data_IF_263959542417
#
_entry.id   IF_263959542417
#
_cell.length_a   1.000
_cell.length_b   1.000
_cell.length_c   1.000
_cell.angle_alpha   90.00
_cell.angle_beta   90.00
_cell.angle_gamma   90.00
#
_symmetry.space_group_name_H-M   'P 1'
#
loop_
_entity.id
_entity.type
_entity.pdbx_description
1 polymer ?
#
# COMPACT_ATOMS: atom_id res chain seq x y z
N UNK A 1 -12.93 -28.06 -50.14
CA UNK A 1 -12.05 -27.25 -51.12
C UNK A 1 -11.14 -26.04 -51.57
N UNK A 2 -10.07 -26.64 -51.40
CA UNK A 2 -8.99 -25.28 -51.76
C UNK A 2 -8.36 -24.78 -50.11
N UNK A 3 -7.10 -24.34 -49.73
CA UNK A 3 -6.18 -25.22 -50.43
C UNK A 3 -4.74 -24.21 -49.51
N UNK A 4 -3.77 -24.69 -48.42
CA UNK A 4 -2.36 -24.03 -48.22
C UNK A 4 -2.30 -22.90 -48.66
N UNK A 5 -1.58 -22.18 -47.42
CA UNK A 5 -0.22 -21.62 -47.92
C UNK A 5 0.62 -21.97 -46.51
N UNK A 6 1.50 -23.03 -46.09
CA UNK A 6 2.43 -22.58 -45.31
C UNK A 6 3.54 -21.92 -45.53
N UNK A 7 3.97 -20.94 -45.11
CA UNK A 7 5.31 -20.49 -45.36
C UNK A 7 6.40 -21.10 -44.11
N UNK A 8 7.49 -22.25 -44.97
CA UNK A 8 8.61 -22.70 -44.33
C UNK A 8 9.59 -21.22 -44.23
N UNK A 9 10.44 -20.47 -43.11
CA UNK A 9 11.45 -19.59 -43.21
C UNK A 9 13.04 -20.87 -43.19
N UNK A 10 13.60 -21.07 -44.05
CA UNK A 10 14.14 -21.49 -44.37
C UNK A 10 15.84 -20.56 -43.60
N UNK A 11 16.66 -21.38 -42.53
CA UNK A 11 17.74 -20.51 -42.64
C UNK A 11 18.91 -21.00 -43.30
N UNK A 12 19.14 -20.30 -44.25
CA UNK A 12 20.54 -20.47 -45.76
C UNK A 12 21.76 -19.84 -44.54
N UNK A 13 22.51 -21.27 -44.43
CA UNK A 13 24.17 -21.45 -43.42
C UNK A 13 24.69 -21.02 -44.79
N UNK A 14 24.81 -19.48 -44.91
CA UNK A 14 26.40 -19.47 -45.97
C UNK A 14 27.53 -19.99 -45.46
N UNK A 15 28.12 -20.46 -45.95
CA UNK A 15 29.61 -20.96 -46.22
C UNK A 15 30.24 -19.86 -46.88
N UNK A 16 31.19 -19.37 -46.31
CA UNK A 16 32.12 -18.42 -46.67
C UNK A 16 33.59 -19.04 -47.31
N UNK A 17 33.56 -19.92 -48.17
CA UNK A 17 35.08 -20.88 -48.36
C UNK A 17 36.07 -19.86 -48.84
N UNK A 18 36.92 -19.29 -48.09
CA UNK A 18 38.10 -18.63 -48.61
C UNK A 18 39.08 -19.47 -49.45
N UNK A 19 39.45 -18.67 -50.98
CA UNK A 19 39.73 -19.39 -51.26
C UNK A 19 41.48 -18.91 -51.16
N UNK A 20 42.05 -19.92 -50.40
CA UNK A 20 43.88 -19.61 -49.86
C UNK A 20 45.14 -19.44 -50.43
N UNK A 21 45.33 -18.63 -51.16
CA UNK A 21 46.66 -18.42 -52.55
C UNK A 21 47.49 -18.44 -51.02
N UNK A 22 48.67 -19.44 -51.96
CA UNK A 22 49.84 -20.03 -51.38
C UNK A 22 51.00 -19.39 -51.74
N UNK A 23 51.08 -17.89 -51.24
CA UNK A 23 52.37 -16.75 -51.77
C UNK A 23 52.86 -17.31 -50.80
N UNK A 24 54.24 -18.02 -50.61
CA UNK A 24 55.23 -18.24 -50.11
C UNK A 24 56.15 -16.38 -49.91
N UNK A 25 55.80 -16.23 -49.28
CA UNK A 25 56.81 -15.07 -48.11
C UNK A 25 57.49 -15.46 -46.86
N UNK A 26 58.67 -15.57 -46.92
CA UNK A 26 59.46 -15.88 -45.74
C UNK A 26 59.53 -15.12 -44.61
N UNK A 27 59.04 -14.78 -43.93
CA UNK A 27 58.82 -13.89 -42.66
C UNK A 27 58.99 -14.29 -41.68
N UNK A 28 60.06 -14.52 -40.91
CA UNK A 28 60.41 -14.66 -39.62
C UNK A 28 59.31 -14.22 -38.76
N UNK A 29 58.60 -15.13 -37.69
CA UNK A 29 57.29 -15.19 -37.01
C UNK A 29 58.55 -14.68 -35.61
N UNK A 30 59.09 -13.75 -35.00
CA UNK A 30 59.04 -13.27 -33.70
C UNK A 30 58.14 -13.68 -32.87
N UNK A 31 57.69 -14.35 -31.70
CA UNK A 31 56.21 -14.48 -31.30
C UNK A 31 56.80 -13.39 -29.94
N UNK A 32 56.45 -12.43 -30.44
CA UNK A 32 56.37 -11.08 -29.65
C UNK A 32 55.21 -11.50 -28.30
N UNK A 33 54.87 -11.43 -27.38
CA UNK A 33 54.20 -11.60 -26.61
C UNK A 33 53.86 -10.51 -26.36
N UNK A 34 52.41 -9.73 -27.29
CA UNK A 34 52.16 -8.23 -27.00
C UNK A 34 51.37 -8.79 -25.46
N UNK A 35 52.25 -8.60 -24.40
CA UNK A 35 51.11 -8.17 -22.96
C UNK A 35 49.69 -6.86 -23.67
N UNK A 36 48.54 -7.32 -23.28
CA UNK A 36 47.93 -6.14 -23.35
C UNK A 36 48.25 -4.86 -22.59
N UNK A 37 48.12 -3.62 -23.34
CA UNK A 37 48.66 -1.89 -22.65
C UNK A 37 47.97 -2.48 -21.15
N UNK A 38 48.60 -1.88 -20.35
CA UNK A 38 48.40 -1.81 -18.70
C UNK A 38 47.14 -0.71 -18.74
N UNK A 39 47.21 -0.01 -19.59
CA UNK A 39 45.81 0.75 -19.94
C UNK A 39 44.66 0.19 -20.03
N UNK A 40 44.54 -0.92 -21.06
CA UNK A 40 43.53 -1.67 -21.41
C UNK A 40 43.06 -2.28 -20.11
N UNK A 41 44.00 -2.92 -19.24
CA UNK A 41 43.97 -3.91 -17.86
C UNK A 41 43.27 -2.94 -17.03
N UNK A 42 43.97 -1.65 -16.84
CA UNK A 42 43.30 -0.50 -15.93
C UNK A 42 42.25 -0.49 -16.11
N UNK A 43 41.61 0.05 -17.21
CA UNK A 43 40.37 0.34 -18.26
C UNK A 43 38.87 -0.70 -17.48
N UNK A 44 39.66 -2.13 -18.08
CA UNK A 44 38.56 -3.33 -17.44
C UNK A 44 38.91 -3.53 -16.31
N UNK A 45 39.45 -3.43 -14.95
CA UNK A 45 39.39 -3.58 -14.12
C UNK A 45 38.56 -2.47 -13.44
N UNK A 46 38.76 -0.69 -13.28
CA UNK A 46 37.89 -0.32 -13.03
C UNK A 46 36.55 -0.27 -13.66
N UNK A 47 36.12 -0.63 -14.71
CA UNK A 47 34.82 -1.12 -15.45
C UNK A 47 34.04 -2.40 -14.19
N UNK A 48 34.59 -2.93 -13.74
CA UNK A 48 34.40 -4.44 -12.89
C UNK A 48 33.96 -3.85 -12.06
N UNK A 49 35.28 -3.17 -10.89
CA UNK A 49 35.02 -2.20 -10.17
C UNK A 49 33.37 -1.31 -9.82
N UNK A 50 33.61 -0.82 -11.07
CA UNK A 50 32.14 0.06 -11.10
C UNK A 50 30.83 -1.09 -11.24
N UNK A 51 30.54 -2.17 -11.36
CA UNK A 51 29.85 -3.15 -11.99
C UNK A 51 29.73 -3.85 -10.10
N UNK A 52 30.56 -3.49 -9.65
CA UNK A 52 30.49 -4.16 -8.15
C UNK A 52 29.91 -3.23 -6.92
N UNK A 53 28.87 -2.32 -7.53
CA UNK A 53 28.08 -1.67 -6.02
C UNK A 53 26.81 -1.94 -6.09
N UNK A 54 26.34 -2.44 -7.29
CA UNK A 54 24.91 -2.81 -7.41
C UNK A 54 24.10 -3.86 -6.10
N UNK A 55 23.84 -3.40 -5.02
CA UNK A 55 23.37 -4.93 -4.01
C UNK A 55 21.81 -5.12 -4.26
N UNK A 56 21.92 -6.52 -4.74
CA UNK A 56 20.80 -7.41 -4.95
C UNK A 56 19.46 -6.50 -4.23
N UNK A 57 18.11 -6.58 -4.52
CA UNK A 57 17.41 -6.64 -3.93
C UNK A 57 16.87 -7.30 -3.00
N UNK A 58 16.26 -7.45 -1.81
CA UNK A 58 16.17 -8.09 -0.92
C UNK A 58 15.09 -9.30 -0.93
N UNK A 59 15.29 -10.59 -1.11
CA UNK A 59 14.20 -11.17 -1.28
C UNK A 59 13.00 -11.64 -0.51
N UNK A 60 13.60 -10.79 1.04
CA UNK A 60 12.44 -11.05 1.78
C UNK A 60 12.33 -10.12 3.13
N UNK A 61 12.01 -8.93 2.98
CA UNK A 61 12.37 -7.57 3.95
C UNK A 61 11.26 -6.91 4.46
N UNK A 62 11.02 -6.91 5.62
CA UNK A 62 10.46 -5.20 5.89
C UNK A 62 10.78 -3.81 5.38
N UNK A 63 10.32 -3.47 5.23
CA UNK A 63 10.40 -2.40 4.15
C UNK A 63 10.06 -1.23 5.30
N UNK A 64 11.11 -0.21 5.45
CA UNK A 64 10.59 1.14 6.17
C UNK A 64 9.88 2.38 4.62
N UNK A 65 9.21 2.40 4.67
CA UNK A 65 8.88 3.78 2.98
C UNK A 65 8.29 5.37 3.73
N UNK A 66 8.36 6.25 2.78
CA UNK A 66 7.25 7.27 3.01
C UNK A 66 6.69 7.65 1.48
N UNK A 67 5.52 7.80 1.76
CA UNK A 67 4.58 8.58 0.66
C UNK A 67 4.15 9.96 1.13
N UNK A 68 4.59 10.59 -0.09
CA UNK A 68 4.17 12.25 -0.37
C UNK A 68 2.76 12.67 -0.45
N UNK A 69 2.46 13.08 0.35
CA UNK A 69 0.97 13.85 0.02
C UNK A 69 1.17 15.42 -0.02
N UNK A 70 -0.02 16.33 -0.36
CA UNK A 70 0.40 17.43 -0.37
C UNK A 70 1.03 17.98 -1.15
N UNK A 71 1.54 17.61 -2.51
CA UNK A 71 2.64 18.21 -2.78
C UNK A 71 4.22 18.36 -2.61
N UNK A 72 4.33 16.84 -1.54
CA UNK A 72 5.55 16.78 -0.60
C UNK A 72 5.56 17.56 0.51
N UNK A 73 4.72 18.06 0.99
CA UNK A 73 4.31 18.92 2.17
C UNK A 73 4.01 17.95 3.25
N UNK A 74 3.64 17.13 2.71
CA UNK A 74 3.63 16.01 4.07
C UNK A 74 3.71 14.64 3.57
N UNK A 75 4.45 14.00 4.48
CA UNK A 75 4.95 12.45 4.72
C UNK A 75 4.47 11.98 5.18
N UNK A 76 4.35 10.75 4.74
CA UNK A 76 3.70 9.71 5.40
C UNK A 76 4.03 8.47 5.57
N UNK A 77 4.60 8.29 6.89
CA UNK A 77 5.60 6.96 6.98
C UNK A 77 4.48 5.79 6.82
N UNK A 78 5.23 4.90 5.94
CA UNK A 78 4.35 3.25 5.76
C UNK A 78 5.48 2.61 5.96
N UNK A 79 5.14 1.17 6.38
CA UNK A 79 5.45 -0.09 6.30
C UNK A 79 5.15 -1.56 5.41
N UNK A 80 6.02 -2.04 5.06
CA UNK A 80 5.37 -3.14 4.55
C UNK A 80 6.63 -4.36 4.61
N UNK A 81 5.76 -5.56 4.61
CA UNK A 81 6.61 -6.60 4.43
C UNK A 81 6.52 -7.38 2.95
N UNK A 82 7.26 -8.01 2.33
CA UNK A 82 7.45 -8.74 0.98
C UNK A 82 8.15 -9.76 1.24
N UNK A 83 7.73 -10.89 0.50
CA UNK A 83 8.49 -11.95 0.26
C UNK A 83 8.01 -12.00 -0.73
N UNK A 84 9.33 -12.00 -2.13
CA UNK A 84 9.67 -12.08 -3.50
C UNK A 84 10.21 -13.61 -4.18
N UNK A 85 10.26 -13.94 -3.08
CA UNK A 85 11.02 -15.64 -3.27
C UNK A 85 10.60 -16.69 -4.40
N UNK A 86 9.22 -16.53 -4.05
CA UNK A 86 8.34 -17.69 -4.80
C UNK A 86 8.13 -16.78 -6.23
N UNK A 87 7.47 -18.24 -7.23
CA UNK A 87 7.00 -17.56 -8.74
C UNK A 87 5.15 -16.85 -8.48
N UNK A 88 5.63 -16.56 -6.92
CA UNK A 88 4.04 -15.50 -6.75
C UNK A 88 4.56 -14.71 -5.63
N UNK A 89 4.84 -13.65 -5.80
CA UNK A 89 5.46 -12.79 -4.80
C UNK A 89 3.88 -12.41 -3.84
N UNK A 90 4.31 -12.06 -2.51
CA UNK A 90 3.48 -11.73 -1.48
C UNK A 90 3.83 -10.70 -0.66
N UNK A 91 2.80 -10.39 0.23
CA UNK A 91 3.04 -9.00 0.83
C UNK A 91 2.00 -8.48 1.57
N UNK A 92 2.40 -7.28 2.46
CA UNK A 92 1.36 -6.42 3.11
C UNK A 92 1.79 -5.41 3.35
N UNK A 93 0.50 -4.42 3.55
CA UNK A 93 0.86 -3.29 4.55
C UNK A 93 1.06 -3.14 5.97
N UNK A 94 1.73 -2.33 7.08
CA UNK A 94 1.57 -2.89 8.34
C UNK A 94 0.99 -1.28 9.09
N UNK A 95 -0.12 -1.22 9.74
CA UNK A 95 -0.19 0.21 10.32
C UNK A 95 -0.18 -0.71 11.97
N UNK A 96 0.98 -0.73 12.67
CA UNK A 96 0.62 -0.57 13.83
C UNK A 96 0.67 -2.29 13.84
N UNK A 97 -0.44 -3.58 14.36
CA UNK A 97 -0.75 -4.79 14.02
C UNK A 97 -1.90 -5.17 13.15
N UNK A 98 -2.26 -3.95 12.56
CA UNK A 98 -3.11 -4.27 11.33
C UNK A 98 -2.35 -4.76 9.78
N UNK A 99 -2.78 -5.70 9.38
CA UNK A 99 -2.24 -6.21 8.02
C UNK A 99 -3.10 -5.88 7.15
N UNK A 100 -2.50 -5.28 5.72
CA UNK A 100 -3.54 -4.56 4.84
C UNK A 100 -2.87 -5.87 3.50
N UNK A 101 -2.76 -6.92 2.86
CA UNK A 101 -2.53 -7.48 2.13
C UNK A 101 -2.32 -6.64 0.91
N UNK A 102 -1.02 -6.63 0.41
CA UNK A 102 -1.30 -6.28 -1.38
C UNK A 102 -1.57 -7.63 -2.18
N UNK A 103 -2.60 -7.11 -3.05
CA UNK A 103 -3.52 -7.99 -3.82
C UNK A 103 -2.76 -8.15 -5.27
N UNK A 104 -1.65 -7.46 -5.39
CA UNK A 104 -0.97 -7.82 -6.89
C UNK A 104 0.49 -7.28 -6.63
N UNK A 105 1.33 -7.98 -6.33
CA UNK A 105 2.61 -7.60 -6.75
C UNK A 105 3.62 -8.82 -7.85
N UNK A 106 4.10 -7.73 -8.77
CA UNK A 106 4.65 -7.97 -9.85
C UNK A 106 6.31 -7.81 -9.97
N UNK A 107 7.39 -8.65 -10.34
CA UNK A 107 8.72 -7.69 -10.07
C UNK A 107 9.16 -8.54 -11.66
N UNK A 108 10.02 -7.06 -11.99
CA UNK A 108 10.74 -7.27 -13.30
C UNK A 108 12.50 -7.05 -12.92
N UNK A 109 13.08 -8.13 -12.54
CA UNK A 109 14.47 -7.26 -12.25
C UNK A 109 14.35 -6.57 -11.34
N UNK A 110 14.85 -5.20 -10.84
CA UNK A 110 14.77 -4.19 -10.02
C UNK A 110 13.49 -3.46 -10.19
N UNK A 111 12.36 -3.39 -11.12
CA UNK A 111 11.35 -3.30 -10.80
C UNK A 111 10.05 -3.62 -9.80
N UNK A 112 9.84 -3.25 -9.26
CA UNK A 112 8.25 -3.83 -8.33
C UNK A 112 6.93 -2.88 -8.80
N UNK A 113 5.92 -3.36 -9.35
CA UNK A 113 4.49 -3.12 -9.68
C UNK A 113 3.49 -3.80 -8.30
N UNK A 114 3.07 -2.86 -7.40
CA UNK A 114 2.06 -3.27 -6.35
C UNK A 114 0.84 -2.84 -7.12
N UNK A 115 -0.30 -3.81 -7.35
CA UNK A 115 -1.38 -3.36 -7.93
C UNK A 115 -2.42 -3.49 -7.40
N UNK A 116 -3.57 -2.26 -7.29
CA UNK A 116 -4.78 -2.33 -6.61
C UNK A 116 -5.85 -1.90 -7.65
N UNK A 117 -6.19 -3.24 -8.18
CA UNK A 117 -7.27 -2.83 -9.42
C UNK A 117 -8.79 -2.81 -9.21
N UNK A 118 -9.18 -2.57 -8.10
CA UNK A 118 -10.39 -2.80 -7.46
C UNK A 118 -10.65 -1.38 -6.60
N UNK A 119 -9.55 -0.60 -7.02
CA UNK A 119 -9.28 0.94 -6.14
C UNK A 119 -8.68 1.77 -7.61
N UNK A 120 -8.57 1.02 -8.81
CA UNK A 120 -8.08 1.45 -9.88
C UNK A 120 -6.32 2.50 -9.68
N UNK A 121 -5.73 1.26 -8.50
CA UNK A 121 -5.10 2.33 -8.34
C UNK A 121 -3.53 1.61 -8.38
N UNK A 122 -2.33 1.38 -8.41
CA UNK A 122 -1.10 1.17 -8.26
C UNK A 122 0.25 1.83 -8.10
N UNK A 123 1.36 1.28 -7.21
CA UNK A 123 2.66 1.68 -6.95
C UNK A 123 3.98 1.11 -7.90
N UNK A 124 4.75 2.20 -8.49
CA UNK A 124 5.50 1.55 -9.27
C UNK A 124 6.84 1.42 -8.69
N UNK A 125 7.73 1.01 -8.90
CA UNK A 125 8.99 1.14 -7.93
C UNK A 125 10.52 0.79 -8.65
N UNK A 126 11.35 1.28 -8.38
CA UNK A 126 12.75 0.69 -9.14
C UNK A 126 13.90 0.73 -8.03
N UNK A 127 14.63 -0.46 -7.99
CA UNK A 127 15.38 -0.47 -7.05
C UNK A 127 16.80 -0.10 -7.48
N UNK A 128 17.61 0.86 -6.39
CA UNK A 128 18.93 1.53 -7.41
C UNK A 128 20.23 0.90 -6.26
N UNK A 129 19.88 -0.32 -5.60
CA UNK A 129 20.79 -1.05 -4.88
C UNK A 129 20.85 -0.61 -3.17
N UNK A 130 20.11 0.43 -3.17
CA UNK A 130 19.75 0.83 -1.79
C UNK A 130 18.53 1.15 -2.09
N UNK A 131 17.67 1.73 -1.81
CA UNK A 131 16.59 2.44 -2.14
C UNK A 131 15.55 1.69 -3.05
N UNK A 132 13.56 1.27 -2.47
CA UNK A 132 13.20 1.59 -3.77
C UNK A 132 12.33 2.44 -4.00
N UNK A 133 12.56 3.66 -5.47
CA UNK A 133 11.82 4.94 -5.19
C UNK A 133 11.25 4.62 -6.50
N UNK A 134 9.81 5.42 -6.55
CA UNK A 134 9.02 5.40 -7.00
C UNK A 134 7.87 6.30 -7.10
N UNK A 135 6.27 5.96 -8.38
CA UNK A 135 5.30 6.44 -7.84
C UNK A 135 4.02 5.80 -7.93
N UNK A 136 3.36 6.38 -7.19
CA UNK A 136 2.16 5.90 -6.70
C UNK A 136 1.01 6.72 -7.39
N UNK A 137 -0.09 5.88 -8.55
CA UNK A 137 -0.40 6.29 -9.53
C UNK A 137 -2.33 5.96 -8.67
N UNK A 138 -2.70 6.98 -9.09
CA UNK A 138 -4.56 6.32 -8.92
C UNK A 138 -5.26 7.61 -10.24
N UNK A 139 -5.72 5.85 -10.95
CA UNK A 139 -6.62 6.39 -11.85
C UNK A 139 -7.61 7.01 -11.78
N UNK A 140 -8.27 8.46 -12.34
CA UNK A 140 -9.55 8.87 -12.27
C UNK A 140 -9.92 9.34 -12.93
N UNK A 141 -11.46 9.31 -13.68
CA UNK A 141 -11.81 9.56 -14.91
C UNK A 141 -11.73 11.58 -15.12
N UNK A 142 -10.87 12.11 -14.11
CA UNK A 142 -10.59 13.48 -14.24
C UNK A 142 -8.64 13.94 -14.66
N UNK A 143 -8.23 12.24 -14.91
CA UNK A 143 -6.63 12.35 -14.49
C UNK A 143 -6.15 11.52 -13.27
N UNK A 144 -4.84 11.52 -13.71
CA UNK A 144 -4.46 10.52 -12.54
C UNK A 144 -3.90 11.10 -11.67
N UNK A 145 -3.73 10.87 -10.27
CA UNK A 145 -3.02 11.18 -9.04
C UNK A 145 -1.45 10.79 -8.71
N UNK A 146 -0.93 11.31 -9.04
CA UNK A 146 0.56 10.85 -8.91
C UNK A 146 1.10 11.45 -7.26
N UNK A 147 2.18 10.13 -6.89
CA UNK A 147 2.43 10.33 -5.30
C UNK A 147 3.96 9.83 -5.45
N UNK A 148 4.89 10.75 -4.92
CA UNK A 148 6.11 10.06 -4.77
C UNK A 148 6.81 9.05 -3.35
N UNK A 149 7.03 8.18 -4.34
CA UNK A 149 7.40 7.11 -2.39
C UNK A 149 8.59 6.46 -2.46
N UNK A 150 8.94 6.65 -1.48
CA UNK A 150 10.89 5.87 -1.29
C UNK A 150 10.31 4.67 -0.18
N UNK A 151 11.05 3.84 -0.46
CA UNK A 151 11.15 2.57 0.49
C UNK A 151 12.95 1.98 0.75
N UNK A 152 12.78 1.75 2.15
CA UNK A 152 13.92 0.97 2.23
C UNK A 152 13.86 -0.03 3.32
N UNK A 153 14.66 -1.14 2.79
CA UNK A 153 14.51 -2.52 3.81
C UNK A 153 15.40 -2.44 5.28
N UNK A 154 14.27 -2.59 6.44
CA UNK A 154 14.73 -2.01 7.70
C UNK A 154 15.84 -3.10 7.33
N UNK A 155 16.56 -2.42 8.65
CA UNK A 155 18.03 -3.15 8.84
C UNK A 155 17.25 -3.72 10.63
N UNK A 156 17.47 -4.92 10.88
CA UNK A 156 17.21 -5.49 12.21
C UNK A 156 18.44 -4.36 12.76
N UNK A 157 17.48 -3.48 13.76
CA UNK A 157 18.12 -2.45 14.97
C UNK A 157 17.94 -2.97 15.95
N UNK A 158 18.87 -3.29 16.70
CA UNK A 158 18.37 -4.11 18.26
C UNK A 158 19.13 -2.28 19.42
N UNK A 159 18.58 -1.31 18.18
CA UNK A 159 18.45 0.07 18.81
C UNK A 159 17.59 0.13 19.55
N UNK A 160 17.19 0.00 20.75
CA UNK A 160 16.28 0.72 21.81
C UNK A 160 16.36 2.05 21.66
N UNK A 161 15.71 2.53 21.06
CA UNK A 161 15.66 4.21 20.44
C UNK A 161 15.22 5.20 22.39
N UNK A 162 16.53 5.15 22.46
CA UNK A 162 16.41 6.26 23.73
C UNK A 162 14.97 6.50 24.09
N UNK A 163 14.88 6.71 25.17
CA UNK A 163 13.43 7.01 25.40
C UNK A 163 13.36 8.58 25.46
N UNK A 164 12.63 9.70 24.85
CA UNK A 164 12.49 11.03 24.96
C UNK A 164 11.52 10.81 25.33
N UNK A 165 10.88 10.93 26.75
CA UNK A 165 9.64 11.53 27.40
C UNK A 165 9.43 13.09 27.06
N UNK A 166 8.93 13.32 26.30
CA UNK A 166 9.03 14.84 26.62
C UNK A 166 7.29 14.85 26.79
N UNK A 167 7.24 15.51 27.51
CA UNK A 167 5.76 16.18 28.47
C UNK A 167 5.03 16.54 27.53
N UNK A 168 4.99 16.34 26.28
CA UNK A 168 3.88 16.73 25.15
C UNK A 168 2.19 16.39 25.33
N UNK A 169 2.06 17.27 25.40
CA UNK A 169 0.16 17.15 25.30
C UNK A 169 -0.21 16.21 24.49
N UNK A 170 -1.15 15.04 24.58
CA UNK A 170 -1.61 14.08 23.33
C UNK A 170 -3.11 14.15 23.72
N UNK A 171 -3.27 14.14 22.54
CA UNK A 171 -5.07 13.77 22.51
C UNK A 171 -5.16 12.31 23.33
N UNK A 172 -6.31 11.88 23.86
CA UNK A 172 -7.14 11.02 24.44
C UNK A 172 -8.07 10.73 25.02
N UNK A 173 -8.90 9.27 24.71
CA UNK A 173 -10.04 9.40 24.47
C UNK A 173 -10.78 9.46 23.45
N UNK A 174 -12.05 10.23 23.66
CA UNK A 174 -12.73 10.58 22.65
C UNK A 174 -13.48 11.89 22.05
N UNK A 175 -13.15 12.46 21.12
CA UNK A 175 -13.75 13.90 20.75
C UNK A 175 -14.60 13.72 19.45
N UNK A 176 -15.56 14.64 19.45
CA UNK A 176 -16.42 14.95 18.49
C UNK A 176 -15.58 15.70 17.45
N UNK A 177 -15.76 15.64 15.87
CA UNK A 177 -14.22 16.12 15.34
C UNK A 177 -15.33 16.93 14.41
N UNK A 178 -15.07 18.14 13.96
CA UNK A 178 -15.74 19.34 13.63
C UNK A 178 -15.18 19.69 12.49
N UNK A 179 -15.24 19.56 11.07
CA UNK A 179 -14.06 19.89 10.09
C UNK A 179 -14.62 21.02 9.52
N UNK A 180 -13.82 22.15 9.17
CA UNK A 180 -14.14 23.74 8.73
C UNK A 180 -15.17 24.00 7.51
N UNK A 181 -16.09 24.20 7.52
CA UNK A 181 -17.41 24.96 6.71
C UNK A 181 -18.42 23.56 7.39
N UNK A 182 -18.36 22.74 7.98
CA UNK A 182 -19.35 21.57 8.35
C UNK A 182 -20.30 22.86 9.80
N UNK A 183 -21.78 22.19 10.07
CA UNK A 183 -22.38 22.94 10.94
C UNK A 183 -21.92 22.27 12.26
N UNK A 184 -21.57 22.97 13.44
CA UNK A 184 -20.72 22.55 14.52
C UNK A 184 -22.10 21.92 15.45
N UNK A 185 -23.14 21.93 14.49
CA UNK A 185 -24.43 21.24 16.06
C UNK A 185 -24.72 19.94 15.14
N UNK A 186 -23.98 19.80 14.14
CA UNK A 186 -24.47 18.18 13.29
C UNK A 186 -23.24 17.48 12.98
N UNK A 187 -22.44 17.51 13.45
CA UNK A 187 -21.28 16.65 13.27
C UNK A 187 -21.45 15.25 13.67
N UNK A 188 -21.40 14.04 12.91
CA UNK A 188 -21.93 13.01 13.14
C UNK A 188 -20.39 12.43 13.17
N UNK A 189 -19.44 12.55 13.34
CA UNK A 189 -17.81 12.33 12.90
C UNK A 189 -17.15 12.04 14.56
N UNK A 190 -16.46 10.80 15.06
CA UNK A 190 -16.07 10.67 16.48
C UNK A 190 -15.08 10.44 15.98
N UNK A 191 -13.59 10.86 16.65
CA UNK A 191 -12.41 10.31 16.87
C UNK A 191 -12.43 9.72 18.30
N UNK A 192 -11.43 8.36 18.77
CA UNK A 192 -10.46 8.25 19.41
C UNK A 192 -9.33 8.08 19.53
N UNK A 193 -8.49 8.72 20.27
CA UNK A 193 -7.16 8.22 20.71
C UNK A 193 -6.58 7.69 21.96
N UNK A 194 -5.60 6.67 21.92
CA UNK A 194 -5.25 5.75 22.65
C UNK A 194 -3.67 5.96 22.58
N UNK A 195 -2.59 5.81 23.97
CA UNK A 195 -1.17 5.14 23.50
C UNK A 195 -1.35 3.92 23.90
N UNK A 196 -0.43 3.24 23.10
CA UNK A 196 0.39 2.12 23.73
C UNK A 196 1.81 2.08 23.29
N UNK A 197 2.22 2.39 24.65
CA UNK A 197 3.92 2.32 24.33
C UNK A 197 4.13 3.86 24.12
N UNK A 198 4.81 4.06 23.50
CA UNK A 198 5.10 5.72 23.37
C UNK A 198 4.33 6.29 21.61
N UNK A 199 3.62 4.82 20.83
CA UNK A 199 2.62 5.22 19.96
C UNK A 199 1.61 5.94 20.16
N UNK A 200 0.93 6.73 19.51
CA UNK A 200 -0.53 7.39 19.60
C UNK A 200 -1.10 6.40 18.63
N UNK A 201 -2.01 6.20 18.81
CA UNK A 201 -2.83 5.19 18.01
C UNK A 201 -4.44 6.27 17.70
N UNK A 202 -5.05 6.38 17.09
CA UNK A 202 -6.35 6.87 16.89
C UNK A 202 -7.08 6.49 15.64
N UNK A 203 -8.33 6.82 15.33
CA UNK A 203 -9.20 6.54 14.52
C UNK A 203 -11.04 7.77 14.17
N UNK A 204 -11.00 7.77 13.48
CA UNK A 204 -12.28 8.26 12.97
C UNK A 204 -13.62 7.91 12.55
N UNK A 205 -14.64 7.97 13.17
CA UNK A 205 -15.78 6.85 12.66
C UNK A 205 -16.52 8.19 12.51
N UNK A 206 -16.59 8.20 10.90
CA UNK A 206 -17.94 8.85 9.98
C UNK A 206 -18.88 8.33 9.80
N UNK A 207 -19.86 9.29 9.49
CA UNK A 207 -21.38 9.29 8.93
C UNK A 207 -21.04 8.09 7.52
N UNK A 208 -19.67 8.37 7.07
CA UNK A 208 -19.75 6.84 5.39
C UNK A 208 -18.35 6.33 6.25
N UNK A 209 -18.62 5.98 7.32
CA UNK A 209 -17.45 5.06 7.44
C UNK A 209 -16.38 4.99 8.38
N UNK A 210 -15.92 4.04 9.04
CA UNK A 210 -14.71 4.25 9.76
C UNK A 210 -13.07 4.20 8.78
N UNK A 211 -12.08 5.22 8.82
CA UNK A 211 -11.09 5.90 8.58
C UNK A 211 -9.96 4.32 8.57
N UNK A 212 -10.51 4.04 9.77
CA UNK A 212 -9.24 2.45 10.14
C UNK A 212 -8.14 3.22 11.05
N UNK A 213 -7.62 1.93 12.12
CA UNK A 213 -6.39 2.46 12.11
C UNK A 213 -5.18 3.19 11.93
N UNK A 214 -4.98 4.35 12.85
CA UNK A 214 -3.63 5.29 12.35
C UNK A 214 -2.95 5.52 13.46
N UNK A 215 -1.80 5.33 13.40
CA UNK A 215 -0.59 5.68 14.33
C UNK A 215 0.21 6.20 13.89
N UNK A 216 1.28 7.12 15.03
CA UNK A 216 2.09 8.42 14.91
C UNK A 216 2.75 8.21 16.62
N UNK A 217 4.06 9.11 16.68
CA UNK A 217 4.49 9.54 17.28
C UNK A 217 4.37 10.94 17.96
N UNK A 218 3.85 10.97 19.39
CA UNK A 218 4.01 12.55 19.49
C UNK A 218 5.20 13.47 19.72
N UNK A 219 5.50 14.61 18.89
CA UNK A 219 6.79 15.16 18.96
C UNK A 219 6.84 16.49 19.25
N UNK A 220 7.46 17.26 19.88
CA UNK A 220 7.28 18.64 20.51
C UNK A 220 5.55 19.48 20.10
N UNK A 221 5.09 18.79 21.15
CA UNK A 221 3.37 19.44 20.93
C UNK A 221 2.36 19.28 19.91
N UNK A 222 3.32 18.64 18.89
CA UNK A 222 2.77 18.10 17.34
C UNK A 222 2.47 16.79 17.51
N UNK A 223 1.43 16.14 17.20
CA UNK A 223 0.82 14.98 16.44
C UNK A 223 0.86 14.77 14.64
N UNK A 224 1.53 13.64 14.40
CA UNK A 224 0.95 13.48 12.97
C UNK A 224 0.64 11.77 12.86
N UNK A 225 -0.63 11.31 12.99
CA UNK A 225 -1.04 9.97 12.47
C UNK A 225 -1.22 9.70 11.41
N UNK A 226 -0.75 8.35 10.97
CA UNK A 226 -0.08 7.98 9.39
C UNK A 226 -1.16 6.68 9.54
N UNK A 227 -2.12 6.88 8.22
CA UNK A 227 -2.19 5.49 7.50
C UNK A 227 -1.91 4.79 6.26
N UNK A 228 -1.56 3.71 5.82
CA UNK A 228 -1.25 3.54 3.92
C UNK A 228 -1.02 2.00 3.94
N UNK A 229 -1.90 1.93 3.01
CA UNK A 229 -3.06 0.68 2.98
C UNK A 229 -2.95 0.27 1.54
N UNK A 230 -1.94 0.88 0.74
CA UNK A 230 -1.96 1.36 -0.75
C UNK A 230 -3.51 2.03 -1.17
N UNK A 231 -4.69 1.52 -1.06
CA UNK A 231 -5.55 2.55 -0.93
C UNK A 231 -5.29 3.69 -0.08
N UNK A 232 -5.31 3.71 0.93
CA UNK A 232 -5.95 4.87 2.17
C UNK A 232 -4.19 5.43 1.87
N UNK A 233 -3.95 6.66 1.53
CA UNK A 233 -2.77 7.29 2.14
C UNK A 233 -3.43 8.39 2.98
N UNK A 234 -3.49 8.42 4.01
CA UNK A 234 -3.78 9.44 5.45
C UNK A 234 -2.92 10.07 6.20
N UNK A 235 -2.77 11.59 6.45
CA UNK A 235 -2.69 12.07 7.40
C UNK A 235 -3.56 12.43 8.48
N UNK A 236 -3.25 12.74 9.81
CA UNK A 236 -4.19 13.76 10.55
C UNK A 236 -3.17 14.20 11.25
N UNK A 237 -2.73 15.56 11.14
CA UNK A 237 -2.33 16.30 11.82
C UNK A 237 -2.79 17.00 13.30
N UNK A 238 -1.96 16.99 14.52
CA UNK A 238 -3.03 17.81 15.13
C UNK A 238 -1.95 18.62 16.39
N UNK A 239 -2.64 19.49 16.48
CA UNK A 239 -1.61 20.80 17.44
C UNK A 239 -2.66 21.43 18.51
N UNK A 240 -2.14 21.42 19.28
CA UNK A 240 -2.93 22.23 20.66
C UNK A 240 -3.02 23.99 20.50
N UNK A 241 -4.15 24.50 19.89
CA UNK A 241 -4.56 26.16 20.12
C UNK A 241 -5.27 26.85 20.66
N UNK A 242 -5.25 27.47 21.92
CA UNK A 242 -6.11 28.28 22.88
C UNK A 242 -7.18 26.80 23.91
N UNK A 243 -6.22 26.25 24.36
CA UNK A 243 -6.59 25.10 25.16
C UNK A 243 -7.68 24.14 24.40
N UNK A 244 -7.92 23.63 22.82
CA UNK A 244 -8.51 23.16 22.01
C UNK A 244 -7.17 22.38 21.32
N UNK A 245 -7.42 20.70 21.10
CA UNK A 245 -7.29 20.40 19.69
C UNK A 245 -7.46 20.76 18.09
N UNK A 246 -6.82 20.88 17.61
CA UNK A 246 -7.15 21.16 15.91
C UNK A 246 -5.77 20.89 15.09
N UNK A 247 -7.05 20.61 13.94
CA UNK A 247 -5.93 19.98 12.91
C UNK A 247 -6.39 20.08 11.45
N UNK A 248 -5.30 19.37 10.63
CA UNK A 248 -5.52 19.07 9.08
C UNK A 248 -5.91 16.87 8.91
N UNK A 249 -6.75 17.28 8.43
CA UNK A 249 -7.25 15.66 7.70
C UNK A 249 -6.55 15.92 6.22
N UNK A 250 -5.35 14.53 5.53
CA UNK A 250 -5.37 14.56 4.24
C UNK A 250 -5.61 13.14 4.07
N UNK A 251 -5.62 13.35 2.65
CA UNK A 251 -6.13 11.88 1.89
C UNK A 251 -5.62 12.24 0.33
N UNK A 252 -4.55 11.24 0.41
CA UNK A 252 -4.07 11.49 -1.01
C UNK A 252 -3.50 13.11 -1.30
N UNK A 253 -4.01 13.61 -2.57
CA UNK A 253 -3.24 15.15 -2.96
C UNK A 253 -4.66 16.04 -2.53
N UNK A 254 -5.81 15.69 -2.33
CA UNK A 254 -6.92 16.27 -2.03
C UNK A 254 -6.76 17.17 -1.61
N UNK A 255 -7.68 18.42 -1.58
CA UNK A 255 -7.38 19.67 -0.51
C UNK A 255 -7.74 18.82 0.90
N UNK A 256 -6.45 19.62 1.76
CA UNK A 256 -6.48 19.31 3.11
C UNK A 256 -8.07 19.81 3.68
N UNK A 257 -8.95 19.05 4.90
CA UNK A 257 -9.51 19.85 5.98
C UNK A 257 -9.21 20.02 7.02
N UNK A 258 -8.98 21.82 7.44
CA UNK A 258 -9.05 21.39 8.88
C UNK A 258 -10.24 21.18 9.44
N UNK A 259 -9.89 20.62 11.00
CA UNK A 259 -11.15 19.96 12.20
C UNK A 259 -10.45 21.06 13.12
N UNK A 260 -11.50 20.78 14.43
CA UNK A 260 -11.33 20.96 15.68
C UNK A 260 -11.94 19.43 16.62
N UNK A 261 -11.31 19.25 17.66
CA UNK A 261 -11.57 18.59 18.23
C UNK A 261 -12.47 18.93 19.78
N UNK A 262 -13.58 18.67 20.35
CA UNK A 262 -14.49 18.81 21.40
C UNK A 262 -14.54 17.44 22.23
N UNK A 263 -14.66 17.20 23.22
CA UNK A 263 -14.72 16.61 24.58
C UNK A 263 -16.00 16.87 24.77
N UNK A 264 -16.94 16.13 25.00
CA UNK A 264 -18.33 16.02 24.99
C UNK A 264 -18.45 14.99 26.29
N UNK A 265 -19.41 15.22 27.13
CA UNK A 265 -19.36 14.37 28.65
C UNK A 265 -20.25 13.24 28.20
N UNK A 266 -21.17 13.50 26.78
CA UNK A 266 -22.28 12.43 26.71
C UNK A 266 -21.87 11.62 25.43
N UNK A 267 -20.14 11.94 25.01
CA UNK A 267 -20.34 11.52 23.61
C UNK A 267 -20.66 10.46 23.39
N UNK A 268 -20.56 9.15 24.13
CA UNK A 268 -21.30 8.14 24.11
C UNK A 268 -22.75 7.67 23.57
N UNK A 269 -23.44 8.83 24.18
CA UNK A 269 -24.88 8.77 23.58
C UNK A 269 -25.04 9.79 22.40
N UNK A 270 -24.48 10.02 21.70
CA UNK A 270 -24.60 10.67 20.72
C UNK A 270 -24.88 9.71 19.58
N UNK A 271 -25.61 10.10 18.73
CA UNK A 271 -26.39 9.13 17.72
C UNK A 271 -25.87 8.94 16.49
N UNK A 272 -25.82 7.35 16.40
CA UNK A 272 -24.73 6.85 15.09
C UNK A 272 -25.42 7.49 14.44
N UNK A 273 -24.41 7.84 13.31
CA UNK A 273 -24.79 8.40 12.06
C UNK A 273 -25.98 7.31 11.18
N UNK A 274 -26.43 8.08 11.16
CA UNK A 274 -28.04 7.69 10.82
C UNK A 274 -28.35 6.98 9.85
N UNK A 275 -29.16 5.60 9.52
CA UNK A 275 -29.34 4.59 8.97
C UNK A 275 -29.41 5.12 7.42
N UNK A 276 -28.40 5.54 6.30
CA UNK A 276 -28.20 6.16 5.36
C UNK A 276 -29.17 5.38 4.04
N UNK A 277 -29.74 3.96 4.66
CA UNK A 277 -30.65 3.20 3.85
C UNK A 277 -31.58 2.32 4.50
N UNK A 278 -33.00 2.41 4.10
CA UNK A 278 -33.94 1.86 4.56
C UNK A 278 -34.20 0.40 3.61
N UNK A 279 -35.37 -0.30 3.58
CA UNK A 279 -36.03 -1.11 2.75
C UNK A 279 -37.10 -0.46 2.31
N UNK A 280 -37.54 -0.27 0.80
CA UNK A 280 -38.42 0.40 0.36
C UNK A 280 -39.83 -0.15 1.00
N UNK A 281 -39.65 -1.12 1.12
CA UNK A 281 -41.51 -2.10 1.87
C UNK A 281 -40.74 -2.97 2.98
N UNK A 282 -40.76 -2.34 4.27
CA UNK A 282 -40.59 -3.59 5.63
C UNK A 282 -41.04 -4.83 5.65
N UNK A 283 -42.24 -4.83 4.88
CA UNK A 283 -43.54 -5.70 5.13
C UNK A 283 -42.91 -7.35 4.14
N UNK A 284 -42.39 -6.70 2.47
CA UNK A 284 -42.08 -7.44 1.86
C UNK A 284 -40.83 -9.02 2.56
N UNK A 285 -41.03 -8.76 3.46
CA UNK A 285 -39.56 -9.60 3.91
C UNK A 285 -38.09 -9.61 3.09
N UNK A 286 -36.73 -9.54 3.46
CA UNK A 286 -36.16 -9.70 2.56
C UNK A 286 -35.46 -10.84 2.33
N UNK A 287 -35.33 -10.26 0.63
CA UNK A 287 -35.20 -11.83 -0.93
C UNK A 287 -34.15 -11.15 -1.23
N UNK A 288 -33.12 -12.24 -1.46
CA UNK A 288 -31.85 -12.44 -2.04
C UNK A 288 -31.69 -13.34 -2.82
N UNK A 289 -30.88 -13.37 -4.21
CA UNK A 289 -30.48 -14.32 -5.39
C UNK A 289 -28.77 -13.77 -5.50
N UNK A 290 -28.39 -14.62 -5.75
CA UNK A 290 -26.06 -14.69 -6.21
C UNK A 290 -26.02 -15.79 -6.62
N UNK A 291 -24.46 -16.08 -6.50
CA UNK A 291 -23.66 -16.67 -6.71
C UNK A 291 -22.68 -16.93 -5.98
N UNK A 292 -22.36 -18.19 -5.33
CA UNK A 292 -21.35 -18.63 -4.37
C UNK A 292 -19.82 -18.32 -5.03
N UNK A 293 -19.14 -18.48 -4.32
CA UNK A 293 -17.79 -18.88 -4.82
C UNK A 293 -17.50 -20.05 -5.66
N UNK A 294 -18.70 -21.23 -5.67
CA UNK A 294 -18.10 -22.19 -6.26
C UNK A 294 -18.97 -22.40 -7.29
N UNK A 295 -19.56 -21.11 -7.59
CA UNK A 295 -20.75 -20.47 -8.55
C UNK A 295 -21.60 -21.85 -8.49
N UNK A 296 -22.31 -22.23 -6.83
CA UNK A 296 -23.75 -22.60 -6.96
C UNK A 296 -24.47 -21.17 -6.76
N UNK A 297 -25.94 -21.51 -7.02
CA UNK A 297 -27.28 -19.92 -6.89
C UNK A 297 -27.61 -20.26 -5.43
N UNK A 298 -27.41 -18.96 -4.66
CA UNK A 298 -27.64 -19.16 -3.17
C UNK A 298 -28.82 -18.10 -2.94
N UNK A 299 -30.08 -18.62 -2.52
CA UNK A 299 -31.43 -17.69 -1.99
C UNK A 299 -31.67 -18.12 -0.63
N UNK A 300 -32.25 -16.86 -0.15
CA UNK A 300 -32.93 -16.28 1.12
C UNK A 300 -34.00 -17.55 1.39
N UNK A 301 -34.42 -17.64 0.40
CA UNK A 301 -34.66 -19.15 0.48
C UNK A 301 -34.50 -20.89 0.75
N UNK A 302 -33.35 -20.81 0.44
CA UNK A 302 -33.07 -22.11 0.47
C UNK A 302 -32.76 -22.55 2.13
N UNK A 303 -33.12 -24.01 2.11
CA UNK A 303 -33.17 -24.62 3.21
C UNK A 303 -31.95 -24.62 4.57
N UNK A 304 -30.97 -24.39 3.93
CA UNK A 304 -29.77 -23.89 4.97
C UNK A 304 -30.34 -22.45 6.02
N UNK A 305 -31.15 -21.65 5.60
CA UNK A 305 -31.34 -20.14 6.66
C UNK A 305 -32.86 -20.54 6.65
N UNK A 306 -33.31 -21.85 6.81
CA UNK A 306 -34.89 -21.49 7.12
C UNK A 306 -34.78 -22.15 8.81
N UNK A 307 -35.56 -20.94 9.65
CA UNK A 307 -35.87 -20.39 11.06
C UNK A 307 -34.42 -19.87 11.93
N UNK A 308 -33.61 -19.78 11.13
CA UNK A 308 -32.23 -18.80 11.45
C UNK A 308 -32.54 -17.19 11.69
N UNK A 309 -32.16 -16.34 12.25
CA UNK A 309 -31.75 -15.19 12.07
C UNK A 309 -30.77 -14.73 10.77
N UNK A 310 -31.11 -13.90 9.46
CA UNK A 310 -29.89 -14.18 8.51
C UNK A 310 -29.70 -12.61 8.78
N UNK A 311 -28.34 -12.53 8.55
CA UNK A 311 -27.51 -11.30 8.40
C UNK A 311 -27.13 -11.13 7.06
N UNK A 312 -27.07 -10.33 6.15
CA UNK A 312 -26.65 -10.09 4.92
C UNK A 312 -25.72 -9.22 4.68
N UNK A 313 -24.44 -9.29 4.85
CA UNK A 313 -23.65 -8.32 4.88
C UNK A 313 -22.79 -8.30 3.43
N UNK A 314 -23.12 -6.81 2.73
CA UNK A 314 -22.95 -6.57 1.03
C UNK A 314 -20.99 -6.03 1.45
N UNK A 315 -20.36 -6.54 1.28
CA UNK A 315 -18.62 -6.63 1.69
C UNK A 315 -17.89 -6.03 0.25
N UNK A 316 -16.83 -5.94 0.38
CA UNK A 316 -16.11 -5.98 -0.97
C UNK A 316 -14.46 -6.48 -0.17
N UNK A 317 -13.94 -7.27 -0.71
CA UNK A 317 -12.36 -8.44 -0.87
C UNK A 317 -11.67 -7.28 -0.32
N UNK A 318 -11.92 -5.70 -0.94
CA UNK A 318 -10.90 -4.56 -0.25
C UNK A 318 -11.11 -3.24 0.48
N UNK A 319 -12.68 -3.95 1.07
CA UNK A 319 -12.76 -3.17 2.08
C UNK A 319 -12.41 -3.61 3.90
N UNK A 320 -11.66 -2.68 4.32
CA UNK A 320 -10.65 -2.68 5.50
C UNK A 320 -11.96 -2.93 6.80
N UNK A 321 -13.01 -1.81 6.87
CA UNK A 321 -13.83 -2.49 7.41
C UNK A 321 -14.81 -3.95 7.46
N UNK A 322 -14.66 -4.40 6.34
CA UNK A 322 -15.24 -5.86 5.99
C UNK A 322 -14.66 -6.84 6.16
N UNK A 323 -13.11 -6.53 6.36
CA UNK A 323 -12.13 -7.58 6.91
C UNK A 323 -12.35 -7.70 8.30
N UNK A 324 -12.32 -6.51 8.80
CA UNK A 324 -12.20 -6.25 10.20
C UNK A 324 -13.76 -7.18 10.78
N UNK A 325 -14.83 -7.22 9.91
CA UNK A 325 -16.49 -7.37 10.44
C UNK A 325 -15.91 -9.35 10.17
N UNK A 326 -15.06 -9.68 9.58
CA UNK A 326 -15.25 -11.19 8.96
C UNK A 326 -14.53 -12.00 9.99
N UNK A 327 -14.17 -11.67 11.32
CA UNK A 327 -14.02 -12.97 12.26
C UNK A 327 -15.39 -13.12 12.94
N UNK A 328 -15.60 -11.38 13.48
CA UNK A 328 -16.67 -11.50 14.39
C UNK A 328 -18.13 -12.33 13.86
N UNK A 329 -17.97 -12.17 11.96
CA UNK A 329 -19.09 -12.69 11.40
C UNK A 329 -19.13 -14.51 10.96
N UNK A 330 -18.20 -15.14 11.22
CA UNK A 330 -17.24 -16.11 11.18
C UNK A 330 -17.85 -17.16 12.98
N UNK A 331 -17.59 -16.44 14.02
CA UNK A 331 -17.81 -16.25 15.10
C UNK A 331 -19.14 -17.26 15.69
N UNK A 332 -20.15 -15.80 14.80
CA UNK A 332 -21.73 -15.56 14.84
C UNK A 332 -22.09 -16.91 14.11
N UNK A 333 -21.74 -17.29 13.13
CA UNK A 333 -21.95 -18.51 11.73
C UNK A 333 -21.75 -19.79 12.77
N UNK A 334 -20.90 -19.87 13.49
CA UNK A 334 -20.21 -21.00 14.22
C UNK A 334 -20.97 -21.51 15.45
N UNK A 335 -21.62 -20.48 15.98
CA UNK A 335 -22.44 -20.44 17.62
C UNK A 335 -23.84 -20.19 17.08
N UNK A 336 -24.84 -20.20 16.24
CA UNK A 336 -25.80 -20.10 15.95
C UNK A 336 -26.28 -20.78 14.48
#
# INVERSE_FOLDING_TARGET
MKSKAVLHKSWLLGTVAAVYDRRRSRNSWTVGGHRPPLQIVLVLLALLFLSACHRAMPEQATWAGTIDLAQGKVHVPFRMVLDLRSGKPAGYFLVADEKTPIPEITRQGDSLIFGFSEYGAEMRGMWNGARLNGTYIRHRTRGDTLLNFSAVPEVASNIRTEVRSSGAEFPSGKYQVFFEGDDRSQSATLATFWMEGETLHGTFIAPDGDYGLLAGNPSGGKVQLNRFTGWQAIAITLEQRSGMWTGNYFFHNDKPRGFTLSAQADIDSLPFPNRRTTMKNPEAGFTFEGLSISGETIRSSNDRFKGKPLIVDIMGTWCHNCLDSGPLLDELQKQY
#
